data_IF_082111659135
#
_entry.id   IF_082111659135
#
_cell.length_a   1.000
_cell.length_b   1.000
_cell.length_c   1.000
_cell.angle_alpha   90.00
_cell.angle_beta   90.00
_cell.angle_gamma   90.00
#
_symmetry.space_group_name_H-M   'P 1'
#
loop_
_entity.id
_entity.type
_entity.pdbx_description
1 polymer ?
#
# COMPACT_ATOMS: atom_id res chain seq x y z
N UNK A 1 -3.96 -23.73 -25.70
CA UNK A 1 -3.43 -23.94 -24.39
C UNK A 1 -3.21 -22.77 -23.61
N UNK A 2 -4.50 -22.18 -23.12
CA UNK A 2 -4.04 -21.44 -22.12
C UNK A 2 -3.20 -21.25 -21.47
N UNK A 3 -2.74 -19.84 -20.94
CA UNK A 3 -0.98 -19.62 -20.67
C UNK A 3 -1.53 -20.48 -18.87
N UNK A 4 -1.16 -20.52 -18.33
CA UNK A 4 -0.74 -20.86 -16.18
C UNK A 4 -0.16 -19.42 -16.40
N UNK A 5 -0.34 -17.97 -16.67
CA UNK A 5 -0.35 -16.82 -16.57
C UNK A 5 -0.55 -16.66 -15.02
N UNK A 6 0.25 -17.01 -13.89
CA UNK A 6 0.18 -16.42 -13.17
C UNK A 6 -1.01 -15.67 -12.19
N UNK A 7 -1.30 -16.81 -11.71
CA UNK A 7 -2.15 -16.84 -10.59
C UNK A 7 -1.68 -16.29 -8.94
N UNK A 8 -2.00 -15.31 -8.53
CA UNK A 8 -1.61 -15.05 -6.92
C UNK A 8 -2.53 -15.91 -6.27
N UNK A 9 -1.41 -17.18 -5.54
CA UNK A 9 -1.79 -17.83 -4.30
C UNK A 9 -2.09 -16.66 -2.93
N UNK A 10 -3.28 -17.08 -2.22
CA UNK A 10 -3.35 -16.14 -1.43
C UNK A 10 -3.59 -17.59 -0.30
N UNK A 11 -2.92 -17.19 1.28
CA UNK A 11 -2.23 -15.92 1.70
C UNK A 11 -1.13 -15.86 0.99
N UNK A 12 -0.70 -15.07 0.83
CA UNK A 12 0.93 -14.20 0.17
C UNK A 12 1.15 -12.75 1.15
N UNK A 13 2.78 -12.83 0.85
CA UNK A 13 3.08 -11.37 1.27
C UNK A 13 3.08 -10.43 -0.13
N UNK A 14 2.38 -9.78 -0.10
CA UNK A 14 1.83 -8.88 -1.15
C UNK A 14 2.66 -7.00 -1.04
N UNK A 15 3.37 -6.76 -1.97
CA UNK A 15 4.26 -5.53 -1.96
C UNK A 15 3.16 -4.14 -2.65
N UNK A 16 2.82 -3.44 -1.49
CA UNK A 16 2.10 -2.24 -2.38
C UNK A 16 2.90 -0.78 -2.10
N UNK A 17 2.59 0.09 -3.25
CA UNK A 17 3.94 1.18 -3.48
C UNK A 17 2.73 2.23 -3.52
N UNK A 18 2.50 3.41 -2.36
CA UNK A 18 1.72 4.09 -2.51
C UNK A 18 2.77 5.75 -2.69
N UNK A 19 2.07 6.40 -3.64
CA UNK A 19 2.78 7.72 -4.10
C UNK A 19 1.78 8.72 -3.79
N UNK A 20 2.28 9.65 -2.49
CA UNK A 20 1.08 10.22 -2.19
C UNK A 20 2.00 12.08 -2.19
N UNK A 21 1.45 13.09 -1.88
CA UNK A 21 1.68 14.35 -1.80
C UNK A 21 2.10 14.32 -0.37
N UNK A 22 3.06 15.19 -0.55
CA UNK A 22 4.15 15.43 1.04
C UNK A 22 3.59 16.53 1.89
N UNK A 23 2.69 15.64 2.96
CA UNK A 23 1.79 17.01 3.45
C UNK A 23 2.30 16.18 5.26
N UNK A 24 2.00 17.07 6.21
CA UNK A 24 2.35 17.03 7.76
C UNK A 24 1.30 15.56 8.05
N UNK A 25 1.44 14.48 8.36
CA UNK A 25 0.73 13.49 9.15
C UNK A 25 0.70 12.79 7.82
N UNK A 26 0.44 12.74 6.50
CA UNK A 26 0.08 12.07 5.34
C UNK A 26 0.45 10.29 5.60
N UNK A 27 2.08 10.14 6.37
CA UNK A 27 2.57 8.76 6.45
C UNK A 27 1.40 7.89 7.69
N UNK A 28 1.43 8.35 8.74
CA UNK A 28 0.64 8.24 9.47
C UNK A 28 -0.83 7.64 9.26
N UNK A 29 -1.56 8.68 8.31
CA UNK A 29 -3.08 8.16 7.30
C UNK A 29 -3.16 7.00 6.91
N UNK A 30 -1.66 6.88 6.13
CA UNK A 30 -1.57 5.88 5.25
C UNK A 30 -1.46 4.35 6.09
N UNK A 31 -0.34 4.18 7.08
CA UNK A 31 -0.35 3.26 8.25
C UNK A 31 -1.52 3.26 9.05
N UNK A 32 -2.67 3.72 9.24
CA UNK A 32 -3.76 4.26 10.27
C UNK A 32 -5.02 3.20 9.22
N UNK A 33 -4.54 3.52 7.84
CA UNK A 33 -5.89 3.03 6.44
C UNK A 33 -5.30 1.62 6.73
N UNK A 34 -3.97 1.57 6.71
CA UNK A 34 -3.68 -0.41 5.94
C UNK A 34 -4.03 -0.94 7.82
N UNK A 35 -3.58 -0.38 8.87
CA UNK A 35 -3.51 -0.91 10.00
C UNK A 35 -4.65 -1.52 10.27
N UNK A 36 -6.05 -0.58 9.78
CA UNK A 36 -7.49 -1.37 9.69
C UNK A 36 -7.74 -3.18 8.97
N UNK A 37 -7.04 -3.06 8.18
CA UNK A 37 -6.62 -4.56 7.02
C UNK A 37 -5.71 -5.33 7.69
N UNK A 38 -4.42 -5.02 8.19
CA UNK A 38 -3.45 -5.70 8.05
C UNK A 38 -3.18 -5.10 9.95
N UNK A 39 -3.47 -6.05 11.06
CA UNK A 39 -3.27 -5.65 12.35
C UNK A 39 -1.42 -5.89 12.62
N UNK A 40 -1.18 -6.53 11.83
CA UNK A 40 0.34 -7.69 11.72
C UNK A 40 1.31 -6.42 11.02
N UNK A 41 0.87 -5.31 10.26
CA UNK A 41 2.08 -4.33 10.06
C UNK A 41 2.64 -3.82 11.13
N UNK A 42 3.38 -4.03 10.94
CA UNK A 42 5.12 -2.96 12.12
C UNK A 42 5.43 -1.83 10.82
N UNK A 43 5.80 -1.07 11.72
CA UNK A 43 6.93 -0.25 11.00
C UNK A 43 8.26 -0.55 10.34
N UNK A 44 8.42 -1.63 10.24
CA UNK A 44 9.89 -2.54 9.79
C UNK A 44 9.36 -2.76 8.52
N UNK A 45 8.16 -3.13 8.02
CA UNK A 45 7.43 -3.39 6.75
C UNK A 45 7.00 -2.40 6.29
N UNK A 46 7.69 -1.02 6.14
CA UNK A 46 7.77 0.68 5.34
C UNK A 46 8.74 1.06 5.13
N UNK A 47 9.30 1.13 3.64
CA UNK A 47 9.80 1.99 3.25
C UNK A 47 9.18 3.55 3.02
N UNK A 48 9.97 4.37 3.25
CA UNK A 48 9.67 5.45 2.89
C UNK A 48 10.72 6.11 2.10
N UNK A 49 10.49 6.78 1.11
CA UNK A 49 11.57 7.98 0.27
C UNK A 49 10.44 9.00 -0.40
N UNK A 50 11.32 9.93 0.35
CA UNK A 50 11.18 11.55 -0.11
C UNK A 50 11.88 12.00 -1.56
N UNK A 51 10.66 12.38 -2.51
CA UNK A 51 10.78 12.62 -3.99
C UNK A 51 12.29 13.77 -3.91
N UNK A 52 12.89 14.23 -4.50
CA UNK A 52 13.94 14.85 -4.47
C UNK A 52 13.57 16.56 -4.80
N UNK A 53 12.60 16.92 -5.40
CA UNK A 53 11.95 18.04 -5.10
C UNK A 53 10.90 18.38 -3.50
N UNK A 54 11.35 16.93 -2.61
CA UNK A 54 10.23 17.76 -1.28
C UNK A 54 8.99 17.26 -1.53
N UNK A 55 8.16 17.44 -2.51
CA UNK A 55 6.78 17.58 -2.66
C UNK A 55 6.03 16.35 -2.77
N UNK A 56 6.69 14.89 -2.80
CA UNK A 56 5.91 13.51 -3.30
C UNK A 56 7.18 12.95 -2.36
N UNK A 57 5.74 11.53 -1.62
CA UNK A 57 6.65 10.44 -0.78
C UNK A 57 6.31 9.01 -1.61
N UNK A 58 6.99 8.34 -1.43
CA UNK A 58 6.79 6.99 -1.82
C UNK A 58 6.69 6.34 -0.75
N UNK A 59 5.85 5.38 -0.33
CA UNK A 59 5.39 4.36 0.72
C UNK A 59 5.36 2.83 0.08
N UNK A 60 6.46 2.00 0.18
CA UNK A 60 6.61 0.52 0.02
C UNK A 60 5.95 -0.30 1.21
N UNK A 61 5.09 -0.94 1.28
CA UNK A 61 4.18 -1.61 2.41
C UNK A 61 4.37 -3.04 1.77
N UNK A 62 4.81 -3.81 2.53
CA UNK A 62 4.47 -5.30 2.36
C UNK A 62 3.72 -6.02 3.30
N UNK A 63 2.52 -6.18 2.82
CA UNK A 63 1.02 -6.95 3.53
C UNK A 63 0.86 -8.08 3.71
N UNK A 64 0.56 -8.59 4.51
CA UNK A 64 -0.23 -10.12 4.33
C UNK A 64 -1.51 -10.37 3.67
N UNK A 65 -1.76 -10.66 2.39
CA UNK A 65 -2.69 -10.68 1.78
C UNK A 65 -3.37 -11.81 1.61
N UNK A 66 -4.82 -11.69 2.24
CA UNK A 66 -5.78 -13.01 2.40
C UNK A 66 -6.56 -13.33 1.08
N UNK A 67 -6.68 -12.32 0.15
CA UNK A 67 -7.45 -13.02 -0.70
C UNK A 67 -7.22 -11.49 -1.81
N UNK A 68 -7.60 -11.85 -3.06
CA UNK A 68 -7.90 -10.42 -3.94
C UNK A 68 -9.00 -9.46 -3.54
N UNK A 69 -9.77 -10.02 -2.64
CA UNK A 69 -10.67 -8.89 -1.91
C UNK A 69 -10.33 -8.09 -0.79
N UNK A 70 -9.47 -8.68 -0.37
CA UNK A 70 -8.09 -8.14 0.58
C UNK A 70 -7.67 -7.42 0.40
N UNK A 71 -6.97 -7.44 -1.05
CA UNK A 71 -6.08 -6.21 -1.32
C UNK A 71 -6.86 -5.04 -1.87
N UNK A 72 -7.93 -5.65 -2.76
CA UNK A 72 -8.83 -4.27 -3.17
C UNK A 72 -9.52 -3.61 -2.52
N UNK A 73 -9.77 -4.20 -1.11
CA UNK A 73 -10.13 -3.20 -0.09
C UNK A 73 -9.32 -2.26 0.76
N UNK A 74 -7.95 -2.48 0.89
CA UNK A 74 -6.97 -1.86 0.67
C UNK A 74 -6.77 -0.28 -0.04
N UNK A 75 -6.79 -1.28 -1.74
CA UNK A 75 -6.57 -0.28 -2.89
C UNK A 75 -7.35 0.99 -2.52
N UNK A 76 -8.76 0.65 -2.56
CA UNK A 76 -9.95 1.52 -2.77
C UNK A 76 -9.64 2.75 -1.65
N UNK A 77 -9.25 2.28 0.00
CA UNK A 77 -9.23 3.50 1.11
C UNK A 77 -7.60 4.04 1.02
N UNK A 78 -7.39 3.11 0.31
CA UNK A 78 -5.78 4.11 0.15
C UNK A 78 -6.21 4.70 -1.05
N UNK A 79 -6.94 5.07 -1.96
CA UNK A 79 -7.05 5.89 -3.36
C UNK A 79 -8.05 7.00 -2.61
N UNK A 80 -8.86 6.59 -1.63
CA UNK A 80 -9.95 7.61 -1.06
C UNK A 80 -9.16 8.66 0.03
N UNK A 81 -8.03 8.61 0.12
CA UNK A 81 -7.46 9.77 0.83
C UNK A 81 -6.63 10.33 -0.29
N UNK A 82 -7.30 11.81 -0.39
CA UNK A 82 -7.06 12.98 -0.96
C UNK A 82 -5.73 13.14 -1.65
N UNK A 83 -4.49 13.03 -0.83
CA UNK A 83 -3.10 13.54 -0.92
C UNK A 83 -2.15 12.16 -1.78
N UNK A 84 -3.06 10.69 -1.46
CA UNK A 84 -2.36 9.71 -2.22
C UNK A 84 -2.52 10.16 -4.19
N UNK A 85 -1.58 9.61 -5.39
CA UNK A 85 -1.96 10.03 -6.50
C UNK A 85 -1.59 8.72 -7.09
N UNK A 86 -1.36 7.72 -6.75
CA UNK A 86 -1.00 6.66 -7.09
C UNK A 86 -0.51 5.34 -6.02
N UNK A 87 -1.50 4.29 -6.48
CA UNK A 87 -1.45 3.32 -5.64
C UNK A 87 -0.76 1.60 -6.83
N UNK A 88 -0.04 1.35 -6.56
CA UNK A 88 0.61 0.04 -7.48
C UNK A 88 1.18 -0.94 -7.00
#
# INVERSE_FOLDING_TARGET
>A
MLSEETRILFPCDYPIKVLCKNRKGIVDDIKDCIGKHDSNINELSMTQKVSGKGNYISLTVVLYALSEKHVMGIYLDLKNIESVKLVL
#
